data_IF_853787195417
#
_entry.id   IF_853787195417
#
_cell.length_a   1.000
_cell.length_b   1.000
_cell.length_c   1.000
_cell.angle_alpha   90.00
_cell.angle_beta   90.00
_cell.angle_gamma   90.00
#
_symmetry.space_group_name_H-M   'P 1'
#
loop_
_entity.id
_entity.type
_entity.pdbx_description
1 polymer ?
#
# COMPACT_ATOMS: atom_id res chain seq x y z
N UNK A 1 -37.38 11.96 30.04
CA UNK A 1 -36.19 12.72 28.95
C UNK A 1 -35.24 11.21 28.45
N UNK A 2 -35.24 11.41 27.39
CA UNK A 2 -35.00 10.47 26.53
C UNK A 2 -33.84 11.03 25.72
N UNK A 3 -32.68 10.54 26.43
CA UNK A 3 -31.45 10.77 25.48
C UNK A 3 -31.10 9.76 24.32
N UNK A 4 -31.48 9.94 23.16
CA UNK A 4 -31.28 9.37 21.42
C UNK A 4 -30.16 9.54 21.63
N UNK A 5 -28.93 8.13 21.67
CA UNK A 5 -27.72 8.33 21.41
C UNK A 5 -27.58 8.15 20.06
N UNK A 6 -27.90 8.73 19.08
CA UNK A 6 -27.26 8.81 17.45
C UNK A 6 -26.45 8.15 17.52
N UNK A 7 -26.00 6.96 16.81
CA UNK A 7 -24.86 6.06 16.40
C UNK A 7 -24.59 6.96 15.23
N UNK A 8 -23.20 8.02 15.61
CA UNK A 8 -22.59 8.09 14.67
C UNK A 8 -22.42 7.71 13.60
N UNK A 9 -22.40 7.39 12.40
CA UNK A 9 -22.09 7.04 11.09
C UNK A 9 -20.84 8.27 10.76
N UNK A 10 -19.63 7.75 11.36
CA UNK A 10 -18.51 8.47 11.68
C UNK A 10 -17.53 8.25 11.20
N UNK A 11 -16.63 8.95 10.57
CA UNK A 11 -15.23 8.16 10.06
C UNK A 11 -14.26 7.62 10.97
N UNK A 12 -13.45 6.64 11.02
CA UNK A 12 -12.96 5.76 11.86
C UNK A 12 -11.57 7.05 12.38
N UNK A 13 -11.33 8.10 11.40
CA UNK A 13 -10.22 9.18 11.73
C UNK A 13 -8.99 8.64 11.71
N UNK A 14 -8.04 9.49 11.67
CA UNK A 14 -6.89 8.81 11.17
C UNK A 14 -5.99 8.09 12.65
N UNK A 15 -6.34 8.77 13.59
CA UNK A 15 -5.60 7.93 14.76
C UNK A 15 -6.17 6.82 15.03
N UNK A 16 -7.26 6.12 14.84
CA UNK A 16 -7.59 5.17 14.86
C UNK A 16 -7.42 4.44 13.97
N UNK A 17 -7.36 4.68 12.44
CA UNK A 17 -6.62 3.76 11.42
C UNK A 17 -5.18 3.75 11.72
N UNK A 18 -4.71 4.56 12.17
CA UNK A 18 -2.81 4.20 12.75
C UNK A 18 -2.72 3.22 13.67
N UNK A 19 -4.29 3.17 15.05
CA UNK A 19 -3.96 2.49 16.06
C UNK A 19 -4.33 1.09 15.09
N UNK A 20 -5.33 0.76 14.02
CA UNK A 20 -5.70 -0.37 13.42
C UNK A 20 -4.50 -0.97 12.70
N UNK A 21 -3.39 -0.12 12.08
CA UNK A 21 -2.23 -0.47 11.33
C UNK A 21 -1.48 -1.01 12.21
N UNK A 22 -1.44 -0.42 13.47
CA UNK A 22 -0.35 -1.17 14.43
C UNK A 22 -0.91 -2.12 14.85
N UNK A 23 -2.02 -2.38 15.25
CA UNK A 23 -2.55 -3.78 15.64
C UNK A 23 -2.35 -4.66 14.97
N UNK A 24 -2.69 -4.21 13.57
CA UNK A 24 -2.49 -5.34 12.80
C UNK A 24 -0.99 -5.85 12.44
N UNK A 25 -0.08 -5.17 12.51
CA UNK A 25 1.37 -5.36 12.02
C UNK A 25 2.05 -6.29 13.68
N UNK A 26 1.39 -6.23 14.54
CA UNK A 26 1.72 -6.73 16.37
C UNK A 26 0.98 -7.90 16.35
N UNK A 27 -0.22 -8.46 15.31
CA UNK A 27 -0.52 -9.57 15.29
C UNK A 27 -0.07 -10.64 14.99
N UNK A 28 1.28 -10.25 13.92
CA UNK A 28 1.75 -10.76 13.32
C UNK A 28 3.30 -11.91 14.61
N UNK A 29 2.88 -12.83 14.32
CA UNK A 29 3.65 -13.23 15.95
C UNK A 29 5.41 -13.56 15.87
N UNK A 30 6.40 -13.11 14.97
CA UNK A 30 7.27 -13.26 14.69
C UNK A 30 7.51 -11.47 15.45
N UNK A 31 6.52 -10.89 15.91
CA UNK A 31 7.33 -9.29 16.57
C UNK A 31 8.10 -8.33 15.48
N UNK A 32 8.79 -9.07 14.10
CA UNK A 32 9.15 -8.19 13.43
C UNK A 32 8.87 -7.38 12.16
N UNK A 33 7.45 -6.80 12.25
CA UNK A 33 6.18 -6.08 11.28
C UNK A 33 6.04 -4.55 12.41
N UNK A 34 6.06 -3.56 11.90
CA UNK A 34 5.74 -2.29 11.98
C UNK A 34 4.96 -2.01 11.00
N UNK A 35 3.97 -1.27 11.28
CA UNK A 35 3.17 -0.11 10.28
C UNK A 35 4.24 1.15 10.04
N UNK A 36 4.21 1.66 9.10
CA UNK A 36 5.18 2.47 8.80
C UNK A 36 4.44 3.65 8.26
N UNK A 37 3.43 3.81 7.41
CA UNK A 37 2.80 4.99 7.51
C UNK A 37 1.45 4.62 7.24
N UNK A 38 0.11 5.53 7.20
CA UNK A 38 -0.99 5.61 6.94
C UNK A 38 -1.25 6.46 5.98
N UNK A 39 -2.07 6.81 4.64
CA UNK A 39 -2.61 7.66 3.77
C UNK A 39 -3.82 7.81 3.86
N UNK A 40 -4.45 8.98 4.64
CA UNK A 40 -6.18 8.71 4.03
C UNK A 40 -6.49 9.58 2.73
N UNK A 41 -7.52 8.48 1.81
CA UNK A 41 -7.76 8.37 0.93
C UNK A 41 -9.36 8.87 0.76
N UNK A 42 -9.96 9.31 -0.25
CA UNK A 42 -11.32 9.90 -0.43
C UNK A 42 -12.37 8.35 0.16
N UNK A 43 -11.75 6.88 -0.13
CA UNK A 43 -12.36 5.65 -0.36
C UNK A 43 -12.09 5.42 1.07
N UNK A 44 -11.01 5.42 1.09
CA UNK A 44 -10.63 4.27 2.53
C UNK A 44 -9.02 4.77 3.17
N UNK A 45 -8.01 4.10 4.21
CA UNK A 45 -7.48 4.45 4.77
C UNK A 45 -6.10 3.17 4.21
N UNK A 46 -5.29 3.83 3.86
CA UNK A 46 -4.32 3.02 3.39
C UNK A 46 -3.12 2.70 4.38
N UNK A 47 -2.39 1.80 4.66
CA UNK A 47 -1.14 1.26 5.41
C UNK A 47 -0.31 0.65 4.95
N UNK A 48 1.22 0.84 4.97
CA UNK A 48 2.02 -0.22 4.66
C UNK A 48 2.49 -0.78 6.23
N UNK A 49 3.08 -2.12 6.11
CA UNK A 49 3.32 -2.97 7.02
C UNK A 49 4.75 -3.48 6.31
N UNK A 50 6.27 -2.79 7.32
CA UNK A 50 7.33 -3.61 7.16
C UNK A 50 8.24 -4.25 7.78
N UNK A 51 8.93 -4.80 7.56
CA UNK A 51 9.89 -5.68 8.40
C UNK A 51 10.83 -4.80 8.88
N UNK A 52 11.04 -4.70 10.49
CA UNK A 52 12.00 -4.02 11.43
C UNK A 52 13.52 -3.99 10.55
N UNK A 53 13.83 -5.89 10.89
CA UNK A 53 15.00 -5.39 10.18
C UNK A 53 15.61 -5.47 9.30
N UNK A 54 14.94 -5.38 7.71
CA UNK A 54 15.17 -5.14 6.67
C UNK A 54 14.61 -3.77 6.35
N UNK A 55 13.93 -2.86 6.93
CA UNK A 55 13.18 -2.36 5.76
C UNK A 55 12.57 -2.33 5.00
N UNK A 56 12.45 -3.33 4.57
CA UNK A 56 11.35 -3.97 3.21
C UNK A 56 9.93 -4.07 4.02
N UNK A 57 8.97 -3.25 2.61
CA UNK A 57 7.43 -3.36 3.30
C UNK A 57 7.02 -4.90 2.80
N UNK A 58 6.07 -5.52 4.30
CA UNK A 58 5.89 -6.51 3.97
C UNK A 58 4.25 -7.03 3.57
N UNK A 59 3.39 -6.18 3.71
CA UNK A 59 2.21 -6.08 2.51
C UNK A 59 1.44 -4.70 2.73
N UNK A 60 0.48 -4.51 2.37
CA UNK A 60 0.10 -3.05 2.63
C UNK A 60 -1.74 -3.80 2.41
N UNK A 61 -2.37 -2.44 3.09
CA UNK A 61 -3.92 -2.59 3.98
C UNK A 61 -4.66 -1.97 3.47
N UNK A 62 -6.01 -1.81 3.35
CA UNK A 62 -7.21 -0.89 3.32
C UNK A 62 -8.00 -1.02 4.55
N UNK A 63 -8.21 0.02 4.69
CA UNK A 63 -8.89 0.18 5.77
C UNK A 63 -10.49 1.03 5.98
N UNK A 64 -11.34 0.36 6.17
CA UNK A 64 -12.50 1.22 5.26
C UNK A 64 -13.01 2.20 6.38
N UNK A 65 -13.28 2.98 6.03
CA UNK A 65 -13.47 4.45 6.71
C UNK A 65 -15.01 4.52 7.84
N UNK A 66 -15.69 3.88 7.38
CA UNK A 66 -16.64 3.73 8.55
C UNK A 66 -16.53 2.39 9.49
N UNK A 67 -16.25 1.37 9.27
CA UNK A 67 -16.44 0.14 10.05
C UNK A 67 -14.88 -0.27 10.52
N UNK A 68 -13.87 0.40 10.05
CA UNK A 68 -12.77 0.38 10.00
C UNK A 68 -12.08 -1.36 9.86
N UNK A 69 -12.80 -2.12 8.86
CA UNK A 69 -12.75 -3.08 8.58
C UNK A 69 -11.20 -3.35 7.51
N UNK A 70 -10.62 -4.33 8.10
CA UNK A 70 -9.35 -4.29 7.67
C UNK A 70 -9.05 -5.69 5.83
N UNK A 71 -8.45 -5.14 5.09
CA UNK A 71 -8.33 -5.97 4.20
C UNK A 71 -6.74 -6.16 3.50
N UNK A 72 -6.55 -6.92 2.99
CA UNK A 72 -4.94 -6.54 1.95
C UNK A 72 -5.60 -5.88 0.96
N UNK A 73 -4.82 -5.07 0.72
CA UNK A 73 -4.50 -4.11 -0.60
C UNK A 73 -4.56 -4.97 -2.08
N UNK A 74 -5.64 -5.05 -3.01
CA UNK A 74 -5.79 -5.59 -3.53
C UNK A 74 -5.11 -5.26 -5.12
N UNK A 75 -4.84 -6.23 -6.04
CA UNK A 75 -3.71 -6.26 -7.22
C UNK A 75 -2.37 -6.54 -6.59
N UNK A 76 -1.61 -5.70 -6.43
CA UNK A 76 0.27 -5.73 -6.55
C UNK A 76 0.53 -6.88 -5.32
N UNK A 77 0.12 -6.41 -4.09
CA UNK A 77 0.09 -6.74 -2.67
C UNK A 77 -0.47 -8.23 -3.03
N UNK A 78 -1.46 -8.58 -3.33
CA UNK A 78 -2.20 -9.99 -3.02
C UNK A 78 -1.60 -10.98 -4.56
N UNK A 79 -1.20 -9.79 -5.30
CA UNK A 79 -0.33 -10.93 -6.48
C UNK A 79 0.59 -11.08 -6.96
N UNK A 80 1.54 -9.76 -6.81
CA UNK A 80 3.27 -9.95 -6.88
C UNK A 80 3.77 -10.04 -5.27
N UNK A 81 2.95 -9.83 -4.61
CA UNK A 81 4.14 -10.29 -3.12
C UNK A 81 4.36 -11.91 -3.14
N UNK A 82 5.90 -11.77 -3.11
CA UNK A 82 6.59 -12.75 -3.06
C UNK A 82 6.93 -13.97 -1.92
N UNK A 83 6.30 -13.00 -0.70
CA UNK A 83 7.05 -13.41 0.71
C UNK A 83 5.61 -13.25 1.53
N UNK A 84 4.72 -12.83 1.49
CA UNK A 84 3.41 -12.58 2.13
C UNK A 84 2.02 -12.12 1.45
N UNK A 85 2.36 -12.58 0.29
CA UNK A 85 0.93 -13.34 -0.44
C UNK A 85 0.29 -13.96 0.29
N UNK A 86 -1.29 -13.72 0.32
CA UNK A 86 -2.17 -14.89 0.87
C UNK A 86 -3.06 -15.37 -0.23
N UNK A 87 -2.64 -15.55 -1.49
CA UNK A 87 -2.89 -16.46 -2.59
C UNK A 87 -1.47 -17.53 -2.92
N UNK A 88 -1.79 -18.68 -1.93
CA UNK A 88 -1.20 -20.02 -2.23
C UNK A 88 -0.95 -19.85 -3.56
N UNK A 89 0.36 -20.45 -3.95
CA UNK A 89 1.17 -21.11 -5.15
C UNK A 89 0.30 -22.18 -5.67
N UNK A 90 -0.26 -22.11 -6.72
CA UNK A 90 -0.93 -22.93 -6.95
C UNK A 90 -2.52 -23.06 -6.89
N UNK A 91 -3.53 -21.77 -7.07
CA UNK A 91 -4.66 -21.44 -6.88
C UNK A 91 -4.90 -20.96 -8.04
N UNK A 92 -3.74 -20.80 -8.76
CA UNK A 92 -3.62 -19.99 -9.73
C UNK A 92 -3.09 -20.48 -11.28
N UNK A 93 -3.80 -22.51 -11.22
CA UNK A 93 -4.08 -22.82 -12.81
C UNK A 93 -2.11 -23.07 -12.98
N UNK A 94 -0.59 -22.93 -12.35
CA UNK A 94 0.32 -23.25 -12.63
C UNK A 94 1.26 -22.20 -13.36
N UNK A 95 0.61 -20.88 -13.46
CA UNK A 95 0.78 -19.30 -13.42
C UNK A 95 1.61 -18.97 -12.15
N UNK A 96 3.14 -19.06 -12.37
CA UNK A 96 3.87 -18.33 -11.22
C UNK A 96 3.84 -16.77 -11.46
N UNK A 97 2.96 -16.00 -11.23
CA UNK A 97 2.75 -14.35 -11.83
C UNK A 97 4.19 -14.49 -10.66
N UNK A 98 4.88 -14.76 -9.39
CA UNK A 98 5.37 -14.36 -8.52
C UNK A 98 6.51 -15.03 -9.04
N UNK A 99 7.67 -13.67 -9.29
CA UNK A 99 9.09 -14.16 -9.53
C UNK A 99 9.72 -14.98 -8.69
N UNK A 100 10.67 -15.73 -8.74
CA UNK A 100 11.79 -16.28 -7.91
C UNK A 100 12.76 -15.62 -7.54
N UNK A 101 13.44 -15.56 -6.10
CA UNK A 101 14.77 -14.92 -6.14
C UNK A 101 15.16 -13.36 -6.07
N UNK A 102 15.84 -12.64 -6.74
CA UNK A 102 16.23 -11.14 -6.36
C UNK A 102 15.12 -10.35 -7.65
N UNK A 103 14.56 -9.36 -7.53
CA UNK A 103 14.10 -8.61 -8.21
C UNK A 103 15.05 -7.60 -9.11
N UNK A 104 14.73 -8.11 -10.91
CA UNK A 104 15.51 -7.58 -11.66
C UNK A 104 15.53 -6.18 -12.26
N UNK A 105 14.50 -5.76 -11.55
CA UNK A 105 14.30 -4.34 -11.88
C UNK A 105 14.46 -3.92 -10.32
N UNK A 106 15.67 -2.80 -10.80
CA UNK A 106 16.22 -1.79 -9.39
C UNK A 106 15.28 -0.67 -9.03
N UNK A 107 15.23 -0.28 -7.90
CA UNK A 107 14.40 0.81 -7.48
C UNK A 107 14.79 1.72 -8.16
N UNK A 108 15.67 2.82 -8.64
CA UNK A 108 15.56 3.54 -9.87
C UNK A 108 15.14 3.31 -11.01
N UNK A 109 15.07 2.24 -11.53
CA UNK A 109 14.57 1.17 -12.84
C UNK A 109 12.82 1.29 -12.51
N UNK A 110 12.33 1.00 -11.39
CA UNK A 110 11.33 1.06 -10.82
C UNK A 110 10.66 2.71 -10.59
N UNK A 111 11.54 3.68 -10.34
CA UNK A 111 11.36 5.14 -10.21
C UNK A 111 10.74 5.57 -11.38
N UNK A 112 11.97 5.30 -13.05
CA UNK A 112 12.26 5.31 -14.21
C UNK A 112 10.68 5.27 -14.80
N UNK A 113 10.04 3.45 -15.12
CA UNK A 113 9.13 3.39 -15.33
C UNK A 113 7.83 3.84 -14.55
N UNK A 114 7.82 3.88 -13.84
CA UNK A 114 6.50 4.76 -13.01
C UNK A 114 6.59 6.17 -14.00
N UNK A 115 7.42 7.06 -13.62
CA UNK A 115 8.11 8.69 -14.00
C UNK A 115 7.27 8.47 -15.09
N UNK A 116 7.62 7.64 -16.34
CA UNK A 116 7.23 7.26 -18.05
C UNK A 116 5.67 6.84 -18.12
N UNK A 117 4.97 6.10 -17.02
CA UNK A 117 3.98 6.01 -17.55
C UNK A 117 3.15 7.16 -16.95
N UNK A 118 3.64 7.70 -15.75
CA UNK A 118 2.99 8.73 -15.34
C UNK A 118 2.74 10.40 -16.07
N UNK A 119 4.21 10.29 -17.00
CA UNK A 119 3.91 10.90 -18.31
C UNK A 119 2.70 11.31 -19.39
N UNK A 120 2.28 9.87 -19.52
CA UNK A 120 1.23 9.52 -20.52
C UNK A 120 0.31 9.17 -19.78
N UNK A 121 -0.31 9.10 -18.52
CA UNK A 121 -1.29 8.88 -18.19
C UNK A 121 -1.84 10.18 -16.87
N UNK A 122 -1.15 10.88 -16.31
CA UNK A 122 -1.00 11.52 -15.43
C UNK A 122 -0.03 13.28 -15.65
N UNK A 123 -0.27 13.64 -16.76
CA UNK A 123 0.65 14.39 -16.83
C UNK A 123 0.97 15.82 -15.90
N UNK A 124 2.67 16.15 -15.85
CA UNK A 124 2.83 17.21 -14.42
C UNK A 124 2.64 16.73 -13.52
N UNK A 125 2.84 15.47 -13.18
CA UNK A 125 2.99 14.62 -11.92
C UNK A 125 4.62 14.32 -12.02
N UNK A 126 4.89 13.65 -10.77
CA UNK A 126 6.10 13.38 -10.49
C UNK A 126 6.12 11.95 -9.57
N UNK A 127 7.17 10.93 -9.82
CA UNK A 127 6.73 9.92 -9.33
C UNK A 127 8.31 10.38 -8.29
N UNK A 128 7.47 9.77 -6.55
CA UNK A 128 8.50 9.86 -5.53
C UNK A 128 9.53 8.14 -5.34
N UNK A 129 10.26 8.43 -4.45
CA UNK A 129 11.22 7.36 -4.05
C UNK A 129 10.06 6.21 -4.20
N UNK A 130 10.61 5.27 -4.65
CA UNK A 130 9.98 3.61 -4.76
C UNK A 130 9.96 2.83 -3.35
N UNK A 131 8.95 2.90 -3.28
CA UNK A 131 9.14 1.90 -1.58
C UNK A 131 9.46 0.13 -2.32
N UNK A 132 10.22 -0.32 -1.44
CA UNK A 132 10.21 -2.04 -1.76
C UNK A 132 9.18 -2.84 -1.31
N UNK A 133 8.99 -3.63 -1.82
CA UNK A 133 8.63 -4.55 -0.91
C UNK A 133 9.02 -6.36 -2.09
N UNK A 134 8.59 -6.83 -1.46
CA UNK A 134 8.68 -8.45 -2.12
C UNK A 134 8.29 -8.96 -2.79
N UNK A 135 8.73 -8.53 -4.57
CA UNK A 135 8.32 -8.67 -6.08
C UNK A 135 8.07 -7.65 -6.10
N UNK A 136 7.74 -6.73 -5.60
CA UNK A 136 7.21 -5.38 -6.10
C UNK A 136 7.71 -4.10 -5.40
N UNK A 137 7.45 -2.96 -6.25
CA UNK A 137 7.38 -1.37 -5.98
C UNK A 137 6.19 -0.79 -5.39
N UNK A 138 5.88 0.16 -4.58
CA UNK A 138 4.97 0.91 -4.65
C UNK A 138 5.28 2.37 -4.44
N UNK A 139 5.26 3.06 -5.46
CA UNK A 139 5.51 4.33 -5.86
C UNK A 139 4.30 5.40 -5.95
N UNK A 140 4.48 6.06 -4.75
CA UNK A 140 3.71 7.62 -4.56
C UNK A 140 3.98 8.30 -5.79
N UNK A 141 3.22 9.27 -6.19
CA UNK A 141 2.94 10.35 -6.90
C UNK A 141 2.72 11.94 -7.02
N UNK A 142 2.45 12.36 -7.02
CA UNK A 142 2.25 13.98 -7.13
C UNK A 142 2.57 15.10 -7.46
N UNK A 143 2.33 16.30 -7.33
CA UNK A 143 2.77 17.52 -7.79
C UNK A 143 3.64 18.29 -6.67
N UNK A 144 4.38 19.59 -6.69
CA UNK A 144 5.39 19.41 -5.56
C UNK A 144 4.14 20.41 -4.47
N UNK A 145 4.57 19.12 -2.97
CA UNK A 145 3.89 19.78 -2.10
C UNK A 145 2.27 18.87 -1.37
N UNK A 146 2.40 18.06 -3.13
CA UNK A 146 1.02 17.38 -3.35
C UNK A 146 0.77 16.14 -3.53
N UNK A 147 0.43 14.95 -2.87
CA UNK A 147 0.91 13.64 -3.29
C UNK A 147 -1.04 13.51 -4.08
N UNK A 148 -0.86 13.12 -5.02
CA UNK A 148 -2.58 12.75 -5.99
C UNK A 148 -2.66 11.21 -6.00
N UNK A 149 -1.54 10.24 -6.13
CA UNK A 149 -2.32 8.82 -5.98
C UNK A 149 -1.04 7.86 -6.19
N UNK A 150 -1.22 6.49 -6.22
CA UNK A 150 -0.18 5.36 -6.22
C UNK A 150 -0.20 4.86 -7.30
N UNK A 151 1.12 4.41 -7.55
CA UNK A 151 1.03 2.91 -8.31
C UNK A 151 1.67 1.99 -8.05
N UNK A 152 2.29 0.19 -8.11
CA UNK A 152 3.32 -0.04 -8.38
C UNK A 152 3.59 -0.99 -9.23
N UNK A 153 5.08 -0.65 -9.13
CA UNK A 153 5.83 -1.90 -10.56
C UNK A 153 6.70 -3.03 -9.81
N UNK A 154 5.72 -3.67 -11.17
CA UNK A 154 6.56 -5.21 -11.05
C UNK A 154 7.67 -5.00 -10.98
N UNK A 155 8.32 -6.05 -9.52
CA UNK A 155 10.38 -6.17 -9.74
C UNK A 155 10.59 -6.57 -10.51
N UNK A 156 9.79 -7.65 -11.61
CA UNK A 156 10.90 -8.59 -12.48
C UNK A 156 10.27 -8.23 -14.16
N UNK A 157 9.07 -7.41 -13.66
CA UNK A 157 8.40 -7.31 -15.23
C UNK A 157 8.86 -6.09 -15.55
N UNK A 158 8.68 -5.01 -14.68
CA UNK A 158 8.32 -3.63 -14.65
C UNK A 158 7.06 -3.45 -15.31
N UNK A 159 6.22 -4.05 -15.42
CA UNK A 159 4.35 -3.86 -15.25
C UNK A 159 3.69 -2.30 -14.26
N UNK A 160 3.24 -1.87 -14.65
CA UNK A 160 2.95 -1.03 -13.77
C UNK A 160 0.91 -1.26 -13.56
N UNK A 161 1.15 -0.95 -11.96
CA UNK A 161 -0.24 -0.90 -11.73
C UNK A 161 -0.89 -0.41 -10.79
N UNK A 162 -1.90 0.71 -11.53
CA UNK A 162 -2.02 1.93 -11.10
C UNK A 162 -3.40 1.73 -10.02
N UNK A 163 -3.35 1.99 -8.94
CA UNK A 163 -4.22 1.63 -7.86
C UNK A 163 -5.43 3.37 -7.92
N UNK A 164 -6.49 2.64 -8.61
CA UNK A 164 -7.26 3.30 -8.60
C UNK A 164 -8.64 2.96 -7.25
N UNK A 165 -8.50 2.54 -6.90
CA UNK A 165 -9.93 2.22 -5.42
C UNK A 165 -9.34 3.07 -4.48
N UNK A 166 -8.31 4.40 -4.12
CA UNK A 166 -8.04 5.23 -3.05
C UNK A 166 -9.26 5.89 -3.03
N UNK A 167 -9.13 7.23 -4.46
CA UNK A 167 -9.82 7.97 -4.74
C UNK A 167 -8.72 9.84 -4.25
N UNK A 168 -9.74 10.44 -4.16
CA UNK A 168 -8.60 11.67 -3.71
C UNK A 168 -8.05 11.65 -2.73
N UNK A 169 -6.28 12.44 -2.22
CA UNK A 169 -5.72 12.05 -1.29
C UNK A 169 -6.20 13.45 -0.25
N UNK A 170 -6.21 12.86 1.53
CA UNK A 170 -6.69 14.03 2.24
C UNK A 170 -5.26 14.23 2.60
N UNK A 171 -4.89 13.34 3.77
CA UNK A 171 -3.98 12.94 4.66
C UNK A 171 -2.89 12.20 4.74
N UNK A 172 -1.04 12.42 5.18
CA UNK A 172 -0.26 10.88 5.25
C UNK A 172 0.22 11.34 6.82
N UNK A 173 0.26 10.60 7.30
CA UNK A 173 1.38 10.05 8.72
C UNK A 173 2.25 9.01 8.51
N UNK A 174 3.40 9.77 8.31
CA UNK A 174 4.67 8.78 8.68
C UNK A 174 5.01 8.49 10.03
N UNK A 175 4.63 7.00 10.51
CA UNK A 175 4.93 6.22 11.51
C UNK A 175 6.21 6.32 12.14
N UNK A 176 7.19 6.97 10.85
CA UNK A 176 8.97 6.59 10.99
C UNK A 176 9.36 5.20 11.96
N UNK A 177 8.96 4.11 10.98
CA UNK A 177 9.73 2.83 11.20
C UNK A 177 10.79 2.85 10.65
#
# INVERSE_FOLDING_TARGET
MNRIFGAGSGDVGMDRAVTIAQDVAASYSSGGLVADEVIEFADNYYASIREKGTGIGAFEILIDRVTGNVTREPGPDMMWNAKYSVMRPGMMGGFSLIGSGPMTVSGQQAQAIAQHWLDANHAGTKANSPDPFYGYYTVDFGTTGQLVGMLSVNGYTGQVWYHSWHGSFIELRDLGA
#
